data_IF_205780439787
#
_entry.id   IF_205780439787
#
_cell.length_a   1.000
_cell.length_b   1.000
_cell.length_c   1.000
_cell.angle_alpha   90.00
_cell.angle_beta   90.00
_cell.angle_gamma   90.00
#
_symmetry.space_group_name_H-M   'P 1'
#
loop_
_entity.id
_entity.type
_entity.pdbx_description
1 polymer ?
#
# COMPACT_ATOMS: atom_id res chain seq x y z
N UNK A 1 -15.90 8.80 -9.48
CA UNK A 1 -16.18 9.33 -8.25
C UNK A 1 -14.68 9.34 -7.57
N UNK A 2 -14.15 10.76 -7.72
CA UNK A 2 -13.09 10.71 -6.80
C UNK A 2 -12.58 10.42 -5.21
N UNK A 3 -12.01 9.50 -5.07
CA UNK A 3 -11.72 8.78 -3.62
C UNK A 3 -10.89 9.67 -2.81
N UNK A 4 -9.91 10.29 -3.51
CA UNK A 4 -9.17 10.90 -3.00
C UNK A 4 -9.41 11.98 -1.67
N UNK A 5 -9.93 12.83 -1.90
CA UNK A 5 -10.78 14.05 -1.01
C UNK A 5 -11.15 13.28 -0.20
N UNK A 6 -12.30 12.57 -0.43
CA UNK A 6 -13.01 12.24 0.62
C UNK A 6 -12.41 10.78 1.12
N UNK A 7 -11.54 10.28 0.99
CA UNK A 7 -10.26 9.71 2.05
C UNK A 7 -9.34 10.31 2.75
N UNK A 8 -9.32 11.42 2.50
CA UNK A 8 -8.31 12.54 3.23
C UNK A 8 -9.35 13.19 4.26
N UNK A 9 -10.23 13.11 3.71
CA UNK A 9 -11.06 14.47 4.92
C UNK A 9 -11.40 13.17 5.60
N UNK A 10 -12.17 11.68 5.65
CA UNK A 10 -12.08 10.60 7.13
C UNK A 10 -10.78 9.92 7.60
N UNK A 11 -9.98 10.27 6.56
CA UNK A 11 -8.87 9.89 7.68
C UNK A 11 -8.36 10.74 8.38
N UNK A 12 -8.64 12.08 8.27
CA UNK A 12 -8.53 13.59 9.22
C UNK A 12 -9.53 13.09 10.55
N UNK A 13 -10.52 13.10 10.11
CA UNK A 13 -11.46 12.91 11.16
C UNK A 13 -11.47 11.57 12.32
N UNK A 14 -10.83 10.49 11.45
CA UNK A 14 -10.60 9.00 12.21
C UNK A 14 -9.32 9.49 13.22
N UNK A 15 -8.49 10.57 12.69
CA UNK A 15 -7.53 10.99 13.33
C UNK A 15 -7.68 11.82 14.72
N UNK A 16 -8.30 12.52 14.26
CA UNK A 16 -8.84 13.59 15.32
C UNK A 16 -9.86 12.64 16.29
N UNK A 17 -10.55 11.97 15.63
CA UNK A 17 -11.87 11.20 16.30
C UNK A 17 -10.60 10.20 17.85
N UNK A 18 -9.25 9.61 17.34
CA UNK A 18 -9.11 9.07 17.77
C UNK A 18 -7.72 9.80 18.86
N UNK A 19 -7.62 10.64 18.44
CA UNK A 19 -6.52 11.83 19.06
C UNK A 19 -7.79 12.18 20.21
N UNK A 20 -8.73 12.86 20.37
CA UNK A 20 -9.76 13.00 21.24
C UNK A 20 -10.14 11.52 22.19
N UNK A 21 -10.26 10.60 21.87
CA UNK A 21 -10.19 9.73 22.49
C UNK A 21 -9.47 9.53 23.58
N UNK A 22 -7.84 9.52 23.28
CA UNK A 22 -6.55 9.16 23.85
C UNK A 22 -6.04 10.15 24.37
N UNK A 23 -6.43 11.78 24.70
CA UNK A 23 -5.91 12.72 24.97
C UNK A 23 -6.25 13.03 26.65
N UNK A 24 -7.73 12.67 27.33
CA UNK A 24 -7.83 12.47 28.67
C UNK A 24 -6.70 11.30 28.75
N UNK A 25 -5.79 10.76 28.28
CA UNK A 25 -5.03 9.43 29.36
C UNK A 25 -3.97 9.66 29.15
N UNK A 26 -3.13 10.64 28.27
CA UNK A 26 -1.93 10.69 28.41
C UNK A 26 -0.70 12.33 29.96
N UNK A 27 -2.30 12.81 29.84
CA UNK A 27 -1.78 14.36 30.76
C UNK A 27 -1.46 13.33 32.46
N UNK A 28 -1.59 12.05 32.64
CA UNK A 28 -1.16 11.63 33.55
C UNK A 28 0.35 11.04 34.01
N UNK A 29 0.66 10.41 33.08
CA UNK A 29 2.09 10.08 32.75
C UNK A 29 2.88 11.06 33.49
N UNK A 30 3.34 11.21 34.89
CA UNK A 30 4.71 11.71 34.97
C UNK A 30 5.73 10.92 35.32
N UNK A 31 6.93 11.45 34.47
CA UNK A 31 8.22 10.50 34.33
C UNK A 31 8.87 9.98 35.63
N UNK A 32 9.43 8.52 35.83
CA UNK A 32 10.08 7.65 36.52
C UNK A 32 10.95 7.38 35.72
N UNK A 33 12.50 7.98 36.04
CA UNK A 33 13.92 7.83 35.30
C UNK A 33 13.76 6.19 35.82
N UNK A 34 13.78 5.16 35.37
CA UNK A 34 14.54 3.76 35.72
C UNK A 34 16.12 3.34 35.62
N UNK A 35 16.32 3.44 36.73
CA UNK A 35 18.09 3.45 36.42
C UNK A 35 18.40 2.19 36.44
N UNK A 36 19.22 1.64 35.24
CA UNK A 36 19.59 0.51 34.62
C UNK A 36 21.34 0.24 35.41
N UNK A 37 21.47 -0.39 36.16
CA UNK A 37 22.96 -1.14 36.44
C UNK A 37 23.45 -2.21 35.47
N UNK A 38 24.70 -1.25 35.36
CA UNK A 38 25.82 -2.54 35.60
C UNK A 38 25.81 -3.52 34.07
N UNK A 39 26.79 -2.59 32.92
CA UNK A 39 27.97 -3.07 32.08
C UNK A 39 28.61 -4.73 32.12
N UNK A 40 28.16 -5.69 33.61
CA UNK A 40 28.59 -6.45 33.87
C UNK A 40 27.89 -7.78 33.28
N UNK A 41 26.57 -7.78 33.03
CA UNK A 41 25.45 -8.74 32.41
C UNK A 41 26.62 -8.79 30.94
N UNK A 42 27.22 -7.81 30.40
CA UNK A 42 27.21 -7.91 29.19
C UNK A 42 28.81 -8.99 28.83
N UNK A 43 29.62 -8.71 29.72
CA UNK A 43 30.65 -9.54 30.09
C UNK A 43 30.47 -11.27 29.84
N UNK A 44 29.56 -11.21 30.80
CA UNK A 44 29.00 -12.92 30.97
C UNK A 44 28.24 -13.64 29.71
N UNK A 45 27.63 -13.04 28.82
CA UNK A 45 27.67 -13.32 27.45
C UNK A 45 28.80 -13.82 26.31
N UNK A 46 29.66 -13.24 26.59
CA UNK A 46 30.69 -12.86 25.89
C UNK A 46 31.28 -14.18 25.98
N UNK A 47 31.88 -14.67 27.26
CA UNK A 47 33.15 -15.93 27.21
C UNK A 47 32.18 -17.20 26.81
N UNK A 48 31.10 -17.78 27.51
CA UNK A 48 30.28 -19.14 27.46
C UNK A 48 30.00 -19.67 25.83
N UNK A 49 30.12 -18.69 25.37
CA UNK A 49 29.18 -19.05 23.67
C UNK A 49 30.68 -19.85 23.28
N UNK A 50 31.96 -19.71 22.82
CA UNK A 50 32.68 -20.32 22.08
C UNK A 50 33.02 -21.66 22.93
N UNK A 51 32.92 -21.59 23.64
CA UNK A 51 33.01 -23.20 24.79
C UNK A 51 31.78 -24.13 24.18
N UNK A 52 30.68 -23.75 24.11
CA UNK A 52 29.51 -24.37 24.04
C UNK A 52 29.66 -24.75 22.19
N UNK A 53 30.14 -23.88 21.61
CA UNK A 53 30.52 -24.44 19.94
C UNK A 53 31.46 -25.03 19.41
N UNK A 54 32.37 -25.22 20.14
CA UNK A 54 33.92 -26.45 19.83
C UNK A 54 33.08 -27.69 20.50
N UNK A 55 32.83 -27.85 22.13
CA UNK A 55 32.15 -29.11 22.50
C UNK A 55 30.88 -29.64 21.57
N UNK A 56 30.13 -28.64 20.93
CA UNK A 56 29.18 -29.06 19.97
C UNK A 56 29.74 -29.47 18.33
N UNK A 57 30.95 -28.80 17.99
CA UNK A 57 31.12 -29.73 16.76
C UNK A 57 32.26 -31.05 16.83
N UNK A 58 32.92 -30.86 18.30
CA UNK A 58 34.12 -31.96 18.62
C UNK A 58 32.54 -33.66 18.57
N UNK A 59 31.85 -33.12 19.38
CA UNK A 59 30.80 -34.65 19.54
C UNK A 59 29.92 -35.10 18.09
N UNK A 60 29.23 -33.82 17.42
CA UNK A 60 28.16 -34.41 16.81
C UNK A 60 29.09 -34.16 15.20
N UNK A 61 30.73 -34.46 14.87
CA UNK A 61 31.14 -34.99 13.40
C UNK A 61 31.81 -36.40 14.00
N UNK A 62 31.07 -37.24 13.81
CA UNK A 62 31.29 -38.01 13.01
C UNK A 62 30.24 -39.18 12.99
N UNK A 63 29.67 -39.18 11.85
CA UNK A 63 29.00 -40.55 11.45
C UNK A 63 27.67 -39.80 10.77
N UNK A 64 27.67 -39.05 9.34
CA UNK A 64 26.79 -39.05 8.57
C UNK A 64 27.18 -39.92 7.23
N UNK A 65 27.19 -41.19 7.40
CA UNK A 65 27.19 -41.76 5.97
C UNK A 65 26.21 -41.40 4.95
N UNK A 66 26.45 -41.12 3.63
CA UNK A 66 25.31 -41.12 2.74
C UNK A 66 24.56 -42.71 2.67
N UNK A 67 23.56 -42.92 3.54
CA UNK A 67 22.77 -44.15 3.21
C UNK A 67 21.53 -43.53 2.51
N UNK A 68 21.52 -43.81 1.29
CA UNK A 68 21.08 -43.28 0.42
C UNK A 68 19.82 -44.27 0.71
N UNK A 69 18.83 -43.68 1.18
CA UNK A 69 17.37 -43.78 1.75
C UNK A 69 16.29 -43.22 1.15
N UNK A 70 15.49 -43.79 0.39
CA UNK A 70 14.37 -42.78 -0.26
C UNK A 70 13.52 -42.81 0.76
N UNK A 71 13.41 -41.26 1.35
CA UNK A 71 12.25 -41.25 2.62
C UNK A 71 10.83 -41.75 1.69
N UNK A 72 10.37 -42.65 2.81
CA UNK A 72 8.93 -43.50 2.54
C UNK A 72 8.24 -41.77 1.55
N UNK A 73 7.52 -41.81 0.76
CA UNK A 73 7.05 -41.33 -0.05
C UNK A 73 6.25 -40.36 0.99
N UNK A 74 6.67 -38.83 1.09
CA UNK A 74 5.81 -38.12 1.80
C UNK A 74 4.52 -37.77 0.64
N UNK A 75 3.42 -38.21 0.70
CA UNK A 75 2.43 -37.58 -0.51
C UNK A 75 2.63 -36.37 0.44
N UNK A 76 2.76 -35.30 -0.75
CA UNK A 76 2.64 -34.22 -0.24
C UNK A 76 1.62 -33.57 -0.12
N UNK A 77 1.15 -33.05 1.28
CA UNK A 77 -0.13 -32.77 1.73
C UNK A 77 -0.53 -31.56 0.94
N UNK A 78 -1.44 -31.57 -0.22
CA UNK A 78 -1.80 -30.52 -0.84
C UNK A 78 -1.80 -29.73 -0.02
N UNK A 79 -1.11 -28.41 -0.62
CA UNK A 79 -1.00 -27.10 0.13
C UNK A 79 -2.54 -26.71 -0.06
N UNK A 80 -3.02 -26.00 1.05
CA UNK A 80 -4.71 -25.44 0.57
C UNK A 80 -4.66 -24.60 -0.51
N UNK A 81 -5.67 -25.18 -1.45
CA UNK A 81 -5.84 -24.22 -3.00
C UNK A 81 -5.30 -22.78 -2.95
N UNK A 82 -4.57 -21.84 -2.51
CA UNK A 82 -4.41 -20.51 -2.41
C UNK A 82 -5.41 -19.52 -3.83
N UNK A 83 -6.12 -19.04 -2.34
CA UNK A 83 -7.01 -18.57 -3.49
C UNK A 83 -6.34 -17.10 -4.74
N UNK A 84 -6.80 -17.38 -5.64
CA UNK A 84 -6.43 -16.68 -7.03
C UNK A 84 -6.52 -15.21 -6.33
N UNK A 85 -5.41 -14.36 -7.07
CA UNK A 85 -5.06 -13.08 -6.96
C UNK A 85 -6.83 -12.39 -7.00
N UNK A 86 -7.40 -12.68 -8.33
CA UNK A 86 -8.68 -12.39 -8.39
C UNK A 86 -9.63 -12.28 -6.94
N UNK A 87 -10.11 -13.50 -5.91
CA UNK A 87 -10.90 -13.70 -5.32
C UNK A 87 -10.13 -12.50 -4.02
N UNK A 88 -8.62 -12.87 -3.73
CA UNK A 88 -8.19 -12.30 -2.80
C UNK A 88 -8.50 -10.51 -3.15
N UNK A 89 -8.32 -10.29 -4.38
CA UNK A 89 -8.31 -8.65 -4.60
C UNK A 89 -9.79 -8.36 -4.78
N UNK A 90 -11.23 -9.41 -5.12
CA UNK A 90 -12.32 -9.05 -5.04
C UNK A 90 -12.50 -8.79 -3.28
N UNK A 91 -12.42 -9.96 -2.44
CA UNK A 91 -12.33 -9.55 -0.94
C UNK A 91 -11.94 -8.66 -0.15
N UNK A 92 -10.71 -7.99 -0.90
CA UNK A 92 -10.19 -7.03 -0.49
C UNK A 92 -10.88 -5.82 -0.67
N UNK A 93 -11.58 -5.62 -2.05
CA UNK A 93 -12.44 -4.46 -2.59
C UNK A 93 -13.94 -4.14 -1.94
N UNK A 94 -14.25 -5.40 -1.40
CA UNK A 94 -15.54 -5.76 -0.70
C UNK A 94 -15.49 -4.83 0.81
N UNK A 95 -14.01 -5.22 1.52
CA UNK A 95 -13.99 -4.48 2.77
C UNK A 95 -13.00 -3.38 2.75
N UNK A 96 -12.83 -2.46 1.18
CA UNK A 96 -12.53 -1.41 1.01
C UNK A 96 -13.34 -0.54 0.99
N UNK A 97 -14.50 -1.26 0.49
CA UNK A 97 -15.92 -0.45 0.57
C UNK A 97 -16.38 -0.53 1.63
N UNK A 98 -16.56 -1.24 2.07
CA UNK A 98 -17.58 -1.57 3.56
C UNK A 98 -16.33 -0.71 4.57
N UNK A 99 -15.50 0.65 4.58
CA UNK A 99 -14.46 1.18 5.34
C UNK A 99 -13.40 0.00 6.10
N UNK A 100 -13.55 -0.79 5.99
CA UNK A 100 -12.63 -1.91 6.40
C UNK A 100 -10.90 -1.75 5.71
N UNK A 101 -10.36 -0.30 6.27
CA UNK A 101 -8.90 -0.43 5.33
C UNK A 101 -7.80 -1.00 5.75
N UNK A 102 -8.09 -1.34 7.28
CA UNK A 102 -6.70 -1.65 7.19
C UNK A 102 -6.81 -3.21 6.95
N UNK A 103 -7.74 -4.08 6.73
CA UNK A 103 -7.87 -5.83 6.55
C UNK A 103 -8.08 -5.10 4.72
N UNK A 104 -8.71 -4.88 4.33
CA UNK A 104 -8.37 -4.32 2.98
C UNK A 104 -7.37 -4.28 2.37
N UNK A 105 -6.02 -3.32 3.40
CA UNK A 105 -4.95 -3.30 3.46
C UNK A 105 -3.83 -4.74 2.97
N UNK A 106 -4.24 -5.11 4.31
CA UNK A 106 -3.75 -6.54 4.15
C UNK A 106 -3.89 -7.50 3.08
N UNK A 107 -4.87 -7.26 2.31
CA UNK A 107 -5.78 -8.71 1.58
C UNK A 107 -5.07 -7.71 0.14
N UNK A 108 -4.84 -6.48 -0.62
CA UNK A 108 -4.21 -5.99 -1.38
C UNK A 108 -2.55 -6.51 -1.24
N UNK A 109 -1.84 -6.23 -0.21
CA UNK A 109 -0.38 -6.81 0.24
C UNK A 109 -0.47 -7.87 0.18
N UNK A 110 -1.46 -8.72 0.66
CA UNK A 110 -1.03 -10.13 0.17
C UNK A 110 -1.29 -10.25 -1.23
N UNK A 111 -2.23 -9.91 -1.91
CA UNK A 111 -2.37 -10.26 -3.27
C UNK A 111 -1.03 -9.86 -4.04
N UNK A 112 -0.77 -8.88 -3.98
CA UNK A 112 0.35 -7.96 -4.46
C UNK A 112 1.89 -8.83 -4.31
N UNK A 113 1.83 -9.74 -2.81
CA UNK A 113 3.00 -10.49 -2.59
C UNK A 113 3.54 -11.87 -3.10
N UNK A 114 1.94 -12.45 -4.31
CA UNK A 114 1.48 -13.49 -4.35
C UNK A 114 1.60 -13.23 -5.93
N UNK A 115 1.03 -12.03 -6.24
CA UNK A 115 0.87 -11.63 -7.89
C UNK A 115 1.39 -9.81 -7.87
N UNK A 116 2.51 -10.28 -7.95
CA UNK A 116 3.45 -8.50 -7.68
C UNK A 116 2.78 -7.81 -8.93
N UNK A 117 1.93 -7.92 -10.13
CA UNK A 117 1.85 -7.07 -11.56
C UNK A 117 0.17 -7.02 -11.30
N UNK A 118 -0.53 -7.18 -10.49
CA UNK A 118 -1.78 -7.11 -10.28
C UNK A 118 -2.66 -6.21 -10.26
N UNK A 119 -2.56 -5.76 -11.38
CA UNK A 119 -2.78 -3.92 -11.74
C UNK A 119 -3.72 -3.68 -10.70
N UNK A 120 -5.04 -3.96 -10.71
CA UNK A 120 -6.30 -3.69 -9.71
C UNK A 120 -5.47 -3.44 -8.31
N UNK A 121 -5.61 -4.40 -7.29
CA UNK A 121 -4.73 -4.17 -6.43
C UNK A 121 -3.66 -3.31 -5.88
N UNK A 122 -2.70 -2.94 -7.03
CA UNK A 122 -1.94 -1.79 -7.32
C UNK A 122 -2.26 -0.32 -6.88
N UNK A 123 -3.63 -0.12 -7.75
CA UNK A 123 -4.26 0.81 -8.01
C UNK A 123 -5.44 0.65 -6.84
N UNK A 124 -5.70 -0.24 -6.11
CA UNK A 124 -6.57 0.08 -4.64
C UNK A 124 -5.45 0.22 -3.57
N UNK A 125 -4.91 -0.47 -3.98
CA UNK A 125 -3.36 -0.49 -2.72
C UNK A 125 -3.11 1.19 -2.19
N UNK A 126 -2.90 1.74 -3.68
CA UNK A 126 -1.94 3.24 -3.96
C UNK A 126 -3.02 4.47 -3.52
N UNK A 127 -4.48 4.00 -3.42
CA UNK A 127 -6.10 4.96 -3.02
C UNK A 127 -5.47 4.78 -1.39
N UNK A 128 -5.57 3.46 -1.02
CA UNK A 128 -5.25 3.93 0.75
C UNK A 128 -4.27 4.17 1.17
N UNK A 129 -2.97 4.00 0.44
CA UNK A 129 -2.06 4.96 0.85
C UNK A 129 -2.09 6.86 0.84
N UNK A 130 -2.72 7.25 -0.07
CA UNK A 130 -3.53 8.64 0.41
C UNK A 130 -4.27 8.56 1.21
N UNK A 131 -5.32 7.82 1.69
CA UNK A 131 -5.46 7.92 2.82
C UNK A 131 -4.75 8.15 3.95
N UNK A 132 -4.17 7.02 4.13
CA UNK A 132 -2.51 7.38 5.28
C UNK A 132 -1.62 8.08 4.97
N UNK A 133 -1.95 9.28 4.07
CA UNK A 133 -0.95 10.61 4.31
C UNK A 133 0.54 9.82 3.15
N UNK A 134 0.69 8.71 2.53
CA UNK A 134 1.75 8.14 2.10
C UNK A 134 2.02 7.87 0.53
N UNK A 135 2.17 9.01 0.11
CA UNK A 135 2.10 9.91 -1.24
C UNK A 135 3.22 9.10 -1.75
N UNK A 136 4.31 9.14 -1.54
CA UNK A 136 5.41 8.66 -2.03
C UNK A 136 4.90 7.01 -2.63
N UNK A 137 4.34 6.14 -1.42
CA UNK A 137 3.71 4.61 -1.73
C UNK A 137 3.05 4.96 -2.55
N UNK A 138 1.70 5.52 -2.85
CA UNK A 138 1.10 5.84 -3.43
C UNK A 138 1.30 6.06 -4.96
N UNK A 139 2.16 7.08 -4.91
CA UNK A 139 2.91 7.42 -6.41
C UNK A 139 3.52 6.30 -7.05
N UNK A 140 4.24 5.46 -6.09
CA UNK A 140 4.63 4.35 -6.79
C UNK A 140 4.12 3.30 -7.34
N UNK A 141 2.58 2.88 -6.26
CA UNK A 141 1.92 1.66 -7.09
C UNK A 141 1.07 2.27 -8.14
N UNK A 142 0.19 3.69 -8.06
CA UNK A 142 -0.16 3.99 -9.42
C UNK A 142 1.00 4.32 -10.90
N UNK A 143 1.92 4.02 -10.72
CA UNK A 143 3.05 4.57 -11.45
C UNK A 143 3.45 2.55 -12.12
N UNK A 144 3.64 2.07 -11.11
CA UNK A 144 3.61 0.31 -11.60
C UNK A 144 2.52 -0.03 -12.07
N UNK A 145 1.22 0.49 -11.67
CA UNK A 145 -0.47 0.23 -12.71
C UNK A 145 0.27 0.33 -13.63
N UNK A 146 0.38 1.70 -14.29
CA UNK A 146 0.70 1.98 -15.39
C UNK A 146 1.42 1.46 -16.34
N UNK A 147 2.59 1.06 -15.74
CA UNK A 147 3.99 0.35 -16.33
C UNK A 147 3.59 -0.63 -17.00
N UNK A 148 2.83 -1.63 -16.25
CA UNK A 148 2.19 -2.91 -16.55
C UNK A 148 1.23 -2.55 -17.83
N UNK A 149 -0.46 -2.19 -17.44
CA UNK A 149 -1.20 -1.65 -18.17
C UNK A 149 -1.20 -0.13 -17.87
N UNK A 150 -0.64 0.56 -19.40
CA UNK A 150 -1.13 1.69 -19.86
C UNK A 150 -1.98 2.35 -20.09
N UNK A 151 -2.94 1.72 -20.63
CA UNK A 151 -4.56 2.15 -20.59
C UNK A 151 -5.68 1.56 -19.52
N UNK A 152 -5.20 1.73 -18.10
CA UNK A 152 -5.77 1.65 -16.98
C UNK A 152 -6.15 2.52 -16.68
N UNK A 153 -6.84 3.43 -16.95
CA UNK A 153 -7.98 4.50 -16.52
C UNK A 153 -7.88 5.21 -15.15
N UNK A 154 -8.34 4.58 -14.25
CA UNK A 154 -8.11 5.02 -13.27
C UNK A 154 -6.67 5.13 -12.46
N UNK A 155 -5.47 4.17 -12.64
CA UNK A 155 -4.11 4.05 -12.37
C UNK A 155 -3.98 5.66 -12.79
N UNK A 156 -4.04 6.38 -14.27
CA UNK A 156 -3.61 7.25 -14.86
C UNK A 156 -4.67 8.60 -13.98
N UNK A 157 -6.00 8.50 -13.78
CA UNK A 157 -7.09 9.75 -13.04
C UNK A 157 -6.30 9.52 -11.46
N UNK A 158 -6.17 8.40 -10.95
CA UNK A 158 -5.75 9.27 -9.82
C UNK A 158 -4.06 9.57 -9.54
N UNK A 159 -3.24 9.32 -10.17
CA UNK A 159 -1.56 9.75 -10.00
C UNK A 159 -1.88 11.63 -10.55
N UNK A 160 -2.99 11.55 -11.61
CA UNK A 160 -3.34 13.16 -12.07
C UNK A 160 -3.79 13.68 -10.53
N UNK A 161 -4.96 13.17 -9.89
CA UNK A 161 -5.33 13.39 -8.69
C UNK A 161 -4.20 14.03 -7.73
N UNK A 162 -3.30 12.98 -7.41
CA UNK A 162 -2.32 12.84 -6.57
C UNK A 162 -1.25 13.84 -6.85
N UNK A 163 -1.12 14.57 -7.96
CA UNK A 163 0.25 15.34 -8.53
C UNK A 163 -0.55 17.06 -8.33
N UNK A 164 -2.22 16.72 -8.56
CA UNK A 164 -3.26 17.84 -8.02
C UNK A 164 -2.70 18.03 -6.66
N UNK A 165 -3.17 17.28 -6.38
CA UNK A 165 -2.99 17.20 -4.14
C UNK A 165 -1.98 18.27 -4.02
N UNK A 166 -0.93 17.86 -4.48
CA UNK A 166 0.76 18.28 -4.34
C UNK A 166 1.01 19.26 -4.68
N UNK A 167 0.63 20.19 -5.70
CA UNK A 167 0.22 21.40 -6.21
C UNK A 167 0.95 21.19 -7.71
N UNK A 168 1.61 19.95 -7.91
CA UNK A 168 2.13 19.96 -9.20
C UNK A 168 1.39 19.75 -10.61
N UNK A 169 0.71 21.08 -10.64
CA UNK A 169 -0.01 21.12 -12.38
C UNK A 169 0.18 20.53 -13.22
N UNK A 170 1.73 20.87 -13.68
CA UNK A 170 2.09 20.16 -15.48
C UNK A 170 1.95 18.65 -15.08
N UNK A 171 2.35 17.85 -14.40
CA UNK A 171 2.40 16.39 -14.34
C UNK A 171 0.91 16.19 -13.93
N UNK A 172 -0.10 16.66 -13.24
CA UNK A 172 -1.03 16.27 -13.43
C UNK A 172 -2.14 16.74 -14.55
N UNK A 173 -2.19 17.69 -14.93
CA UNK A 173 -2.18 17.77 -16.72
C UNK A 173 -1.89 16.14 -17.42
N UNK A 174 -0.81 16.39 -16.92
CA UNK A 174 -0.40 15.32 -18.45
C UNK A 174 -0.97 13.97 -18.29
N UNK A 175 -1.07 13.28 -16.68
CA UNK A 175 -1.89 12.44 -16.51
C UNK A 175 -3.45 12.10 -16.60
N UNK A 176 -3.84 13.58 -16.25
CA UNK A 176 -5.63 13.20 -16.97
C UNK A 176 -5.68 13.79 -18.42
N UNK A 177 -4.64 14.29 -19.16
CA UNK A 177 -5.08 14.31 -20.44
C UNK A 177 -4.89 12.73 -21.23
N UNK A 178 -3.62 11.74 -20.46
CA UNK A 178 -4.15 11.00 -20.63
C UNK A 178 -5.45 9.77 -20.37
N UNK A 179 -5.57 10.12 -18.96
CA UNK A 179 -6.90 9.12 -18.66
C UNK A 179 -8.10 9.94 -19.99
N UNK A 180 -8.22 10.77 -19.82
CA UNK A 180 -9.28 11.65 -20.46
C UNK A 180 -9.10 10.94 -22.58
N UNK A 181 -8.54 10.69 -22.75
CA UNK A 181 -7.28 10.24 -24.37
C UNK A 181 -7.86 8.73 -24.05
N UNK A 182 -7.91 7.78 -22.89
CA UNK A 182 -7.94 6.77 -22.64
C UNK A 182 -9.91 6.67 -22.53
N UNK A 183 -10.04 7.04 -21.79
CA UNK A 183 -12.05 7.57 -21.76
C UNK A 183 -12.38 8.24 -21.30
N UNK A 184 -13.26 8.87 -22.40
CA UNK A 184 -13.99 10.18 -22.90
C UNK A 184 -14.67 10.75 -21.60
N UNK A 185 -15.53 9.79 -20.70
CA UNK A 185 -16.25 10.04 -19.75
C UNK A 185 -15.31 11.09 -18.09
N UNK A 186 -14.14 10.51 -18.44
CA UNK A 186 -13.45 11.18 -17.67
C UNK A 186 -13.59 12.36 -17.50
N UNK A 187 -13.90 13.37 -18.30
CA UNK A 187 -13.90 14.86 -18.74
C UNK A 187 -15.17 15.30 -17.87
N UNK A 188 -16.29 14.55 -17.61
CA UNK A 188 -17.36 14.74 -16.95
C UNK A 188 -16.60 14.18 -15.10
N UNK A 189 -16.24 13.57 -15.12
CA UNK A 189 -15.54 13.52 -13.58
C UNK A 189 -14.84 14.93 -13.25
N UNK A 190 -13.65 14.90 -14.16
CA UNK A 190 -12.59 16.09 -13.84
C UNK A 190 -13.53 17.11 -14.04
N UNK A 191 -14.37 17.24 -13.76
CA UNK A 191 -15.34 18.84 -13.89
C UNK A 191 -15.93 19.05 -12.55
N UNK A 192 -16.53 18.46 -11.75
CA UNK A 192 -17.22 17.98 -10.81
C UNK A 192 -16.15 17.38 -9.69
N UNK A 193 -14.50 17.01 -10.00
CA UNK A 193 -14.32 16.92 -8.96
C UNK A 193 -13.18 17.93 -8.59
N UNK A 194 -13.25 18.08 -6.78
CA UNK A 194 -13.04 18.56 -5.77
C UNK A 194 -11.38 18.70 -6.02
N UNK A 195 -10.48 17.17 -5.84
CA UNK A 195 -9.20 16.61 -6.11
C UNK A 195 -8.53 17.68 -7.10
N UNK A 196 -8.95 17.97 -8.20
CA UNK A 196 -8.21 18.57 -9.39
C UNK A 196 -8.61 20.26 -9.62
N UNK A 197 -8.90 20.58 -8.11
CA UNK A 197 -9.72 22.20 -8.14
C UNK A 197 -8.81 23.04 -8.89
N UNK A 198 -7.11 22.93 -8.42
CA UNK A 198 -6.26 23.60 -8.68
C UNK A 198 -5.84 23.60 -9.97
N UNK A 199 -6.33 22.90 -10.96
CA UNK A 199 -5.86 22.23 -12.31
C UNK A 199 -7.01 23.46 -12.91
N UNK A 200 -8.08 23.77 -12.36
CA UNK A 200 -9.30 24.73 -13.09
C UNK A 200 -8.48 26.22 -13.47
N UNK A 201 -9.20 26.49 -14.17
CA UNK A 201 -8.35 28.01 -15.05
C UNK A 201 -6.95 27.70 -15.66
N UNK A 202 -6.33 26.88 -15.71
CA UNK A 202 -5.49 26.08 -16.75
C UNK A 202 -6.24 26.07 -18.30
N UNK A 203 -5.94 26.65 -18.95
CA UNK A 203 -6.28 27.08 -20.84
C UNK A 203 -6.26 25.12 -21.00
N UNK A 204 -5.14 24.34 -20.79
CA UNK A 204 -5.19 22.91 -21.01
C UNK A 204 -6.29 22.25 -20.09
N UNK A 205 -6.53 21.98 -18.97
CA UNK A 205 -7.25 21.77 -18.23
C UNK A 205 -8.76 22.11 -18.69
N UNK A 206 -8.85 23.14 -18.85
CA UNK A 206 -10.27 23.91 -20.19
C UNK A 206 -10.58 23.25 -21.16
N UNK A 207 -9.51 23.28 -22.06
CA UNK A 207 -10.05 22.61 -23.36
C UNK A 207 -10.08 21.27 -23.65
N UNK A 208 -9.67 20.23 -22.06
CA UNK A 208 -9.37 18.50 -22.64
C UNK A 208 -10.76 18.52 -22.04
N UNK A 209 -11.37 19.03 -21.23
CA UNK A 209 -12.85 18.77 -20.77
C UNK A 209 -13.64 19.50 -20.96
N UNK A 210 -13.66 20.60 -21.95
CA UNK A 210 -14.60 20.60 -22.63
C UNK A 210 -15.21 19.76 -23.74
N UNK A 211 -16.93 20.13 -23.14
CA UNK A 211 -17.60 19.17 -24.46
C UNK A 211 -17.93 19.76 -25.51
N UNK A 212 -16.67 19.36 -26.56
CA UNK A 212 -17.41 19.37 -28.44
C UNK A 212 -18.46 19.27 -28.27
N UNK A 213 -19.75 19.94 -27.78
CA UNK A 213 -20.75 19.83 -28.60
C UNK A 213 -20.78 19.74 -29.81
N UNK A 214 -20.86 19.07 -31.24
CA UNK A 214 -21.36 18.92 -32.39
C UNK A 214 -22.54 19.82 -32.34
N UNK A 215 -22.73 21.38 -32.84
CA UNK A 215 -23.51 21.47 -33.45
C UNK A 215 -23.97 21.12 -34.45
N UNK A 216 -24.78 20.08 -34.02
CA UNK A 216 -25.76 20.15 -35.55
C UNK A 216 -26.84 20.94 -35.98
#
# INVERSE_FOLDING_TARGET
MSYINEALKKAQKEKETRYHKYHGIASEAGHKHRFFPGKALWWAFFCLIPFAVTAYLLLFHRGTEPHNRQPPGFEAIPLPERPGAAALCEKAIVLHRSGNLQEAKRLYEETLCQYPDHVEALNNLGVIHIHDNNYSSARASFAKAIRIRPDYVDACYNLACLHALEGDVIEGLVYLKKAVSLDKSVKDWARMDSDLQNLRGDPEFEEMTESHGVME
#
